data_IF_169609254642
#
_entry.id   IF_169609254642
#
_cell.length_a   1.000
_cell.length_b   1.000
_cell.length_c   1.000
_cell.angle_alpha   90.00
_cell.angle_beta   90.00
_cell.angle_gamma   90.00
#
_symmetry.space_group_name_H-M   'P 1'
#
loop_
_entity.id
_entity.type
_entity.pdbx_description
1 polymer ?
#
# COMPACT_ATOMS: atom_id res chain seq x y z
N UNK A 1 -13.11 -8.48 31.91
CA UNK A 1 -13.80 -6.79 31.47
C UNK A 1 -14.22 -7.23 29.75
N UNK A 2 -15.44 -6.83 29.27
CA UNK A 2 -15.17 -6.65 27.32
C UNK A 2 -15.06 -5.22 27.32
N UNK A 3 -14.10 -4.83 27.10
CA UNK A 3 -13.78 -2.96 26.33
C UNK A 3 -15.01 -3.16 25.83
N UNK A 4 -15.84 -2.58 25.22
CA UNK A 4 -16.53 -1.59 24.04
C UNK A 4 -15.67 -1.01 23.01
N UNK A 5 -16.42 -1.69 21.93
CA UNK A 5 -15.15 -1.43 21.04
C UNK A 5 -15.02 -0.39 20.30
N UNK A 6 -15.86 0.77 20.10
CA UNK A 6 -15.94 2.50 20.40
C UNK A 6 -16.81 3.06 21.69
N UNK A 7 -15.69 4.09 21.91
CA UNK A 7 -16.48 4.86 22.98
C UNK A 7 -17.27 6.25 22.92
N UNK A 8 -17.82 6.65 23.76
CA UNK A 8 -18.64 8.12 23.44
C UNK A 8 -17.06 8.97 23.20
N UNK A 9 -16.31 8.79 23.51
CA UNK A 9 -15.37 9.87 23.55
C UNK A 9 -14.41 9.35 22.04
N UNK A 10 -14.23 8.45 21.55
CA UNK A 10 -13.97 7.81 20.15
C UNK A 10 -15.01 8.46 18.70
N UNK A 11 -16.51 8.29 19.49
CA UNK A 11 -17.67 8.74 18.67
C UNK A 11 -17.32 10.57 18.86
N UNK A 12 -17.26 11.37 19.42
CA UNK A 12 -16.51 12.54 19.96
C UNK A 12 -15.43 12.87 18.80
N UNK A 13 -14.11 12.47 18.61
CA UNK A 13 -13.21 12.30 18.04
C UNK A 13 -13.42 12.11 16.66
N UNK A 14 -14.27 10.78 15.93
CA UNK A 14 -14.37 10.61 15.15
C UNK A 14 -15.68 11.86 14.04
N UNK A 15 -15.85 12.52 15.04
CA UNK A 15 -16.64 13.76 14.20
C UNK A 15 -15.89 15.05 14.51
N UNK A 16 -14.89 15.16 14.81
CA UNK A 16 -13.89 15.85 14.81
C UNK A 16 -13.08 15.73 13.76
N UNK A 17 -12.58 14.44 13.24
CA UNK A 17 -11.71 13.92 12.52
C UNK A 17 -12.25 14.03 10.79
N UNK A 18 -13.61 14.18 10.86
CA UNK A 18 -14.22 14.41 9.69
C UNK A 18 -14.51 15.88 8.88
N UNK A 19 -14.03 16.96 10.58
CA UNK A 19 -13.93 18.13 9.81
C UNK A 19 -12.56 18.43 9.18
N UNK A 20 -11.39 17.13 9.41
CA UNK A 20 -10.35 17.30 8.68
C UNK A 20 -10.33 16.88 7.53
N UNK A 21 -9.41 17.09 6.30
CA UNK A 21 -9.08 16.59 5.41
C UNK A 21 -7.93 15.42 5.51
N UNK A 22 -8.46 14.23 5.90
CA UNK A 22 -7.87 13.07 6.40
C UNK A 22 -7.82 11.73 5.13
N UNK A 23 -7.34 10.90 5.04
CA UNK A 23 -7.22 10.22 4.08
C UNK A 23 -7.97 8.30 5.04
N UNK A 24 -7.55 8.38 6.17
CA UNK A 24 -7.43 6.94 6.76
C UNK A 24 -7.76 7.68 8.23
N UNK A 25 -8.60 6.52 8.70
CA UNK A 25 -9.14 6.55 10.14
C UNK A 25 -8.58 5.16 10.43
N UNK A 26 -7.50 4.52 11.56
CA UNK A 26 -6.97 3.45 11.93
C UNK A 26 -8.03 3.57 13.44
N UNK A 27 -8.58 2.04 13.66
CA UNK A 27 -9.58 1.74 14.58
C UNK A 27 -8.72 0.73 15.45
N UNK A 28 -8.61 1.28 16.69
CA UNK A 28 -7.81 0.40 17.49
C UNK A 28 -8.75 -0.97 18.28
N UNK A 29 -8.62 -1.76 18.98
CA UNK A 29 -9.13 -2.57 19.51
C UNK A 29 -10.57 -3.07 18.69
N UNK A 30 -10.15 -3.43 17.22
CA UNK A 30 -10.95 -4.15 16.66
C UNK A 30 -11.38 -5.49 16.93
N UNK A 31 -12.61 -6.06 17.40
CA UNK A 31 -12.60 -7.52 17.72
C UNK A 31 -13.42 -8.77 16.37
N UNK A 32 -14.41 -7.48 15.50
CA UNK A 32 -15.07 -8.45 14.03
C UNK A 32 -15.18 -7.10 13.09
N UNK A 33 -16.04 -7.29 12.65
CA UNK A 33 -16.31 -6.85 11.36
C UNK A 33 -17.27 -5.79 11.50
N UNK A 34 -18.21 -5.85 12.66
CA UNK A 34 -19.10 -5.10 12.93
C UNK A 34 -18.51 -4.05 13.63
N UNK A 35 -17.71 -3.97 14.49
CA UNK A 35 -16.68 -2.60 14.46
C UNK A 35 -16.63 -1.70 13.49
N UNK A 36 -16.04 -2.28 12.81
CA UNK A 36 -15.54 -1.66 11.31
C UNK A 36 -16.77 -0.75 10.55
N UNK A 37 -18.01 -1.89 10.49
CA UNK A 37 -18.87 -1.18 9.70
C UNK A 37 -19.96 -0.36 10.50
N UNK A 38 -19.66 0.14 11.94
CA UNK A 38 -19.94 0.98 12.78
C UNK A 38 -19.08 2.33 12.54
N UNK A 39 -18.25 2.50 11.92
CA UNK A 39 -17.22 3.41 12.00
C UNK A 39 -17.67 3.77 10.35
N UNK A 40 -17.92 2.94 9.66
CA UNK A 40 -17.92 3.17 8.03
C UNK A 40 -19.69 3.57 7.99
N UNK A 41 -20.56 3.02 8.78
CA UNK A 41 -21.62 4.13 9.13
C UNK A 41 -22.26 5.38 9.66
N UNK A 42 -20.44 5.19 10.38
CA UNK A 42 -21.02 7.08 10.77
C UNK A 42 -19.82 7.71 9.54
N UNK A 43 -19.15 7.44 8.76
CA UNK A 43 -18.11 8.16 7.85
C UNK A 43 -19.28 8.52 6.35
N UNK A 44 -20.51 7.61 6.55
CA UNK A 44 -21.56 7.66 5.34
C UNK A 44 -20.55 7.86 4.34
N UNK A 45 -20.70 8.83 3.03
CA UNK A 45 -20.05 8.64 1.65
C UNK A 45 -19.30 9.00 1.82
N UNK A 46 -18.34 9.66 2.70
CA UNK A 46 -17.26 10.30 2.92
C UNK A 46 -15.60 9.42 2.51
N UNK A 47 -14.96 9.49 1.31
CA UNK A 47 -13.95 8.94 0.72
C UNK A 47 -13.24 8.66 2.15
N UNK A 48 -13.22 8.21 2.91
CA UNK A 48 -12.25 7.87 4.45
C UNK A 48 -12.28 6.68 4.66
N UNK A 49 -10.64 6.13 4.54
CA UNK A 49 -10.31 4.60 4.56
C UNK A 49 -10.24 3.94 5.66
N UNK A 50 -10.56 2.73 6.15
CA UNK A 50 -10.76 2.56 7.63
C UNK A 50 -9.45 1.25 7.77
N UNK A 51 -8.13 1.92 8.44
CA UNK A 51 -7.17 0.97 9.01
C UNK A 51 -7.92 0.07 10.16
N UNK A 52 -7.97 -1.24 9.95
CA UNK A 52 -8.31 -1.86 11.53
C UNK A 52 -6.71 -2.81 12.04
N UNK A 53 -6.90 -1.75 13.21
CA UNK A 53 -5.82 -2.40 14.08
C UNK A 53 -5.66 -3.52 15.25
N UNK A 54 -5.42 -4.88 14.18
CA UNK A 54 -5.48 -5.88 15.10
C UNK A 54 -4.29 -5.62 16.39
N UNK A 55 -4.93 -6.24 17.46
CA UNK A 55 -4.09 -6.11 18.80
C UNK A 55 -5.11 -6.57 19.58
N UNK A 56 -6.28 -7.89 19.24
CA UNK A 56 -6.94 -8.88 20.27
C UNK A 56 -6.60 -10.20 19.63
N UNK A 57 -6.57 -11.24 20.87
CA UNK A 57 -6.77 -12.52 20.47
C UNK A 57 -7.82 -13.19 19.50
N UNK A 58 -9.10 -12.27 19.89
CA UNK A 58 -10.19 -12.56 19.17
C UNK A 58 -10.33 -12.38 17.76
N UNK A 59 -9.97 -10.76 17.16
CA UNK A 59 -9.64 -10.71 15.82
C UNK A 59 -9.22 -11.98 14.84
N UNK A 60 -8.46 -12.33 15.27
CA UNK A 60 -7.36 -13.53 14.74
C UNK A 60 -8.27 -13.92 14.14
N UNK A 61 -9.21 -14.78 14.95
CA UNK A 61 -10.42 -15.51 14.31
C UNK A 61 -11.54 -15.13 13.17
N UNK A 62 -11.50 -14.15 13.07
CA UNK A 62 -12.33 -13.01 12.47
C UNK A 62 -11.53 -12.19 11.35
N UNK A 63 -10.27 -12.68 10.65
CA UNK A 63 -9.52 -11.47 10.25
C UNK A 63 -9.78 -11.20 9.02
N UNK A 64 -10.43 -12.20 8.24
CA UNK A 64 -10.96 -12.72 6.76
C UNK A 64 -11.92 -11.57 6.81
N UNK A 65 -13.23 -11.72 7.85
CA UNK A 65 -14.39 -10.86 7.91
C UNK A 65 -13.61 -9.10 7.88
N UNK A 66 -12.76 -9.36 8.80
CA UNK A 66 -12.42 -7.48 9.48
C UNK A 66 -11.47 -6.99 8.26
N UNK A 67 -10.45 -7.93 7.44
CA UNK A 67 -9.69 -7.23 6.35
C UNK A 67 -10.99 -6.97 5.21
N UNK A 68 -12.00 -7.84 5.26
CA UNK A 68 -13.20 -7.73 4.10
C UNK A 68 -13.74 -6.66 3.81
N UNK A 69 -13.91 -5.83 5.33
CA UNK A 69 -14.90 -5.04 5.86
C UNK A 69 -14.01 -3.53 5.66
N UNK A 70 -12.75 -3.70 5.89
CA UNK A 70 -11.80 -2.53 6.39
C UNK A 70 -10.94 -2.35 4.70
N UNK A 71 -10.17 -1.27 4.66
CA UNK A 71 -9.56 -0.66 3.21
C UNK A 71 -8.21 -1.20 3.92
N UNK A 72 -7.50 -1.39 5.15
CA UNK A 72 -6.35 -1.76 5.43
C UNK A 72 -6.44 -2.61 6.51
N UNK A 73 -5.18 -3.19 7.23
CA UNK A 73 -4.83 -4.06 8.59
C UNK A 73 -3.78 -3.45 8.93
N UNK A 74 -3.89 -3.01 10.29
CA UNK A 74 -2.51 -2.56 10.61
C UNK A 74 -2.28 -3.72 12.18
N UNK A 75 -1.20 -4.69 11.71
CA UNK A 75 -0.71 -5.28 13.11
C UNK A 75 -0.32 -4.89 14.00
N UNK A 76 -0.59 -4.38 14.79
CA UNK A 76 -0.08 -3.65 16.64
C UNK A 76 0.39 -4.51 17.18
N UNK A 77 2.31 -4.69 16.78
CA UNK A 77 2.52 -6.04 17.72
C UNK A 77 2.79 -5.84 19.35
N UNK A 78 2.79 -4.49 19.71
CA UNK A 78 3.04 -4.67 21.25
C UNK A 78 1.85 -5.10 21.90
N UNK A 79 0.87 -4.85 21.49
CA UNK A 79 -1.00 -5.13 22.00
C UNK A 79 -0.85 -6.36 21.86
N UNK A 80 -0.71 -6.89 20.60
CA UNK A 80 -1.59 -8.30 20.13
C UNK A 80 -0.46 -9.34 20.68
N UNK A 81 1.19 -9.11 21.10
CA UNK A 81 1.80 -10.06 21.86
C UNK A 81 1.44 -9.83 23.20
N UNK A 82 1.51 -9.00 23.69
CA UNK A 82 0.49 -9.41 25.06
C UNK A 82 -0.61 -9.97 25.61
N UNK A 83 -1.53 -10.68 24.02
CA UNK A 83 -2.33 -11.19 24.14
C UNK A 83 -2.61 -12.43 23.91
N UNK A 84 -1.53 -13.01 23.21
CA UNK A 84 -1.22 -14.17 22.19
C UNK A 84 0.03 -14.53 22.68
N UNK A 85 0.96 -14.48 23.32
CA UNK A 85 2.76 -14.42 23.78
C UNK A 85 3.81 -13.90 22.83
N UNK A 86 4.54 -13.78 23.02
CA UNK A 86 5.66 -13.17 22.12
C UNK A 86 6.53 -13.75 20.72
N UNK A 87 5.92 -15.25 21.48
CA UNK A 87 6.82 -16.50 20.81
C UNK A 87 5.60 -16.62 19.53
N UNK A 88 4.35 -16.46 19.65
CA UNK A 88 3.50 -16.61 18.57
C UNK A 88 3.29 -15.67 17.49
N UNK A 89 3.63 -14.02 17.70
CA UNK A 89 3.82 -12.93 17.32
C UNK A 89 4.02 -13.00 15.76
N UNK A 90 5.68 -13.64 15.31
CA UNK A 90 5.80 -14.10 14.26
C UNK A 90 5.51 -14.66 12.96
N UNK A 91 4.81 -15.38 13.53
CA UNK A 91 3.97 -16.65 12.62
C UNK A 91 2.57 -15.90 12.59
N UNK A 92 1.73 -15.34 13.87
CA UNK A 92 0.73 -14.81 13.37
C UNK A 92 0.59 -13.53 12.69
N UNK A 93 1.85 -12.62 12.39
CA UNK A 93 2.11 -11.49 11.75
C UNK A 93 2.31 -12.10 10.16
N UNK A 94 2.95 -12.46 10.15
CA UNK A 94 2.94 -13.36 8.47
C UNK A 94 1.38 -14.14 8.02
N UNK A 95 1.09 -14.44 8.83
CA UNK A 95 -0.49 -14.96 8.70
C UNK A 95 -1.26 -13.89 8.15
N UNK A 96 -1.57 -12.67 9.40
CA UNK A 96 -2.35 -11.45 9.02
C UNK A 96 -1.64 -10.85 7.79
N UNK A 97 -0.50 -10.83 7.17
CA UNK A 97 -0.27 -10.12 5.99
C UNK A 97 -0.02 -10.94 4.56
N UNK A 98 0.10 -11.70 4.78
CA UNK A 98 -0.83 -12.89 3.85
C UNK A 98 -2.04 -12.65 3.53
N UNK A 99 -3.46 -12.84 4.39
CA UNK A 99 -4.65 -12.87 4.33
C UNK A 99 -4.75 -11.34 4.33
N UNK A 100 -4.24 -10.65 4.36
CA UNK A 100 -4.39 -8.91 4.10
C UNK A 100 -4.10 -9.15 2.10
N UNK A 101 -2.55 -9.51 1.90
CA UNK A 101 -2.64 -9.09 0.60
C UNK A 101 -3.65 -10.38 -0.02
N UNK A 102 -4.21 -11.83 0.18
CA UNK A 102 -4.72 -11.87 -1.03
C UNK A 102 -6.37 -11.63 -0.72
N UNK A 103 -6.66 -10.67 -0.44
CA UNK A 103 -8.05 -9.76 -0.07
C UNK A 103 -7.11 -8.49 -0.73
N UNK A 104 -6.71 -8.14 -1.39
CA UNK A 104 -6.20 -6.91 -1.87
C UNK A 104 -6.24 -5.66 -0.94
N UNK A 105 -5.53 -5.78 0.16
CA UNK A 105 -5.55 -4.99 1.41
C UNK A 105 -4.52 -4.40 1.75
N UNK A 106 -3.99 -3.19 1.91
CA UNK A 106 -3.23 -1.92 2.57
C UNK A 106 -2.85 -3.27 3.59
N UNK A 107 -1.40 -3.89 4.38
CA UNK A 107 -0.75 -4.15 5.72
C UNK A 107 0.16 -3.20 5.91
N UNK A 108 -0.62 -2.67 7.37
CA UNK A 108 0.64 -2.44 7.88
C UNK A 108 1.59 -2.90 9.56
N UNK A 109 2.90 -2.68 9.37
CA UNK A 109 3.27 -3.51 10.46
C UNK A 109 3.81 -2.76 11.54
N UNK A 110 3.71 -2.61 12.83
CA UNK A 110 3.52 -1.11 13.73
C UNK A 110 4.02 -1.84 14.86
N UNK A 111 4.89 -0.44 15.86
CA UNK A 111 4.98 -0.87 17.34
C UNK A 111 6.65 -2.05 17.79
N UNK A 112 7.48 -0.90 17.59
CA UNK A 112 8.76 -1.42 18.50
C UNK A 112 9.61 -1.93 17.11
N UNK A 113 9.38 -1.16 15.71
CA UNK A 113 10.64 -1.45 14.63
C UNK A 113 12.02 -0.88 14.87
N UNK A 114 12.20 0.38 15.67
CA UNK A 114 13.12 0.79 15.53
C UNK A 114 13.11 1.37 17.18
N UNK A 115 12.91 0.55 18.40
CA UNK A 115 12.68 1.11 19.53
C UNK A 115 14.14 1.83 20.20
N UNK A 116 15.05 0.92 20.04
CA UNK A 116 16.35 1.30 20.49
C UNK A 116 17.01 2.77 20.01
N UNK A 117 15.84 2.87 18.56
CA UNK A 117 16.76 4.20 18.04
C UNK A 117 16.10 5.56 18.81
N UNK A 118 14.72 5.00 19.69
CA UNK A 118 14.75 6.62 20.57
C UNK A 118 15.60 7.34 21.13
N UNK A 119 16.81 6.17 21.76
CA UNK A 119 17.56 7.08 22.50
C UNK A 119 19.18 6.79 21.84
N UNK A 120 19.25 5.98 20.55
CA UNK A 120 20.83 5.84 20.13
C UNK A 120 20.18 6.27 18.47
N UNK A 121 21.59 6.84 18.04
CA UNK A 121 21.34 6.71 16.16
C UNK A 121 21.36 5.96 15.24
N UNK A 122 21.80 4.62 15.82
CA UNK A 122 21.94 2.96 15.01
C UNK A 122 21.08 2.50 16.11
N UNK A 123 20.34 1.20 14.63
CA UNK A 123 19.35 0.24 15.14
C UNK A 123 20.16 -0.92 15.79
N UNK A 124 19.70 -1.76 16.35
CA UNK A 124 20.24 -3.03 16.87
C UNK A 124 20.28 -4.43 15.65
N UNK A 125 21.06 -4.99 15.65
CA UNK A 125 20.99 -6.11 14.50
C UNK A 125 19.47 -6.57 14.26
N UNK A 126 18.94 -6.83 15.70
CA UNK A 126 17.37 -7.56 15.81
C UNK A 126 16.41 -6.85 15.36
N UNK A 127 16.31 -5.40 15.20
CA UNK A 127 15.65 -4.11 14.85
C UNK A 127 15.79 -4.20 12.89
N UNK A 128 16.94 -4.44 12.68
CA UNK A 128 17.37 -4.19 11.03
C UNK A 128 16.60 -5.84 10.74
N UNK A 129 16.78 -7.40 11.07
CA UNK A 129 16.22 -8.01 10.48
C UNK A 129 14.95 -7.96 10.63
N UNK A 130 13.92 -7.45 11.74
CA UNK A 130 12.78 -7.22 12.52
C UNK A 130 12.35 -6.64 10.81
N UNK A 131 12.77 -5.40 10.48
CA UNK A 131 12.30 -4.25 9.60
C UNK A 131 12.24 -4.91 7.71
N UNK A 132 13.70 -5.64 8.21
CA UNK A 132 13.69 -5.91 6.26
C UNK A 132 12.73 -7.52 6.55
N UNK A 133 12.66 -8.06 7.77
CA UNK A 133 11.69 -9.32 7.54
C UNK A 133 9.96 -9.01 7.44
N UNK A 134 9.51 -7.54 7.76
CA UNK A 134 7.96 -7.17 8.04
C UNK A 134 8.38 -7.05 6.04
N UNK A 135 9.06 -6.67 5.69
CA UNK A 135 9.00 -6.26 4.16
C UNK A 135 9.27 -7.18 3.00
N UNK A 136 10.05 -8.62 3.47
CA UNK A 136 9.86 -9.23 2.90
C UNK A 136 8.70 -10.28 2.58
N UNK A 137 7.88 -10.25 3.98
CA UNK A 137 6.71 -11.18 4.23
C UNK A 137 5.53 -9.96 3.61
N UNK A 138 6.16 -9.43 2.86
CA UNK A 138 5.13 -8.25 2.06
C UNK A 138 4.19 -7.36 2.88
N UNK A 139 4.41 -6.62 3.37
CA UNK A 139 3.65 -5.54 4.53
C UNK A 139 3.67 -4.58 3.54
N UNK A 140 3.22 -3.11 3.13
CA UNK A 140 2.99 -2.31 2.39
C UNK A 140 4.07 -1.19 3.07
N UNK A 141 3.65 -1.37 4.04
CA UNK A 141 4.36 0.01 5.12
C UNK A 141 5.13 -0.70 6.40
N UNK A 142 5.54 0.09 6.66
CA UNK A 142 6.03 -0.06 8.28
C UNK A 142 5.42 1.13 9.34
N UNK A 143 4.98 1.33 10.49
CA UNK A 143 4.88 2.33 11.44
C UNK A 143 6.05 2.79 12.47
N UNK A 144 6.19 3.79 12.37
CA UNK A 144 7.05 4.43 13.79
C UNK A 144 6.07 5.18 14.48
N UNK A 145 6.25 5.20 15.80
CA UNK A 145 5.47 5.59 17.08
C UNK A 145 6.55 6.33 17.58
N UNK A 146 7.11 5.86 18.78
CA UNK A 146 8.00 6.75 19.84
C UNK A 146 9.10 6.94 18.98
N UNK A 147 9.96 6.65 18.32
CA UNK A 147 10.90 6.28 17.55
C UNK A 147 10.97 7.49 17.35
N UNK A 148 9.43 8.09 16.58
CA UNK A 148 9.50 9.79 15.91
C UNK A 148 9.01 10.57 16.74
N UNK A 149 8.01 10.30 17.45
CA UNK A 149 7.22 11.41 18.20
C UNK A 149 8.16 11.75 19.52
N UNK A 150 8.66 10.90 20.18
CA UNK A 150 9.29 11.26 21.69
C UNK A 150 10.98 10.82 21.48
N UNK A 151 11.39 10.40 20.37
CA UNK A 151 12.98 9.95 20.24
C UNK A 151 13.54 10.95 19.87
N UNK A 152 15.26 10.88 20.06
CA UNK A 152 15.82 11.98 20.08
C UNK A 152 16.67 12.43 18.55
N UNK A 153 16.40 11.14 17.51
CA UNK A 153 16.67 11.23 16.62
C UNK A 153 15.67 11.21 15.20
N UNK A 154 14.51 11.77 15.24
CA UNK A 154 13.25 11.26 14.30
C UNK A 154 14.27 11.24 13.23
N UNK A 155 14.87 11.97 12.59
CA UNK A 155 14.79 11.86 11.52
C UNK A 155 16.29 10.74 10.73
N UNK A 156 16.86 10.13 11.76
CA UNK A 156 17.72 9.45 11.89
C UNK A 156 17.06 8.13 11.69
N UNK A 157 16.42 7.62 12.53
CA UNK A 157 15.23 6.51 12.25
C UNK A 157 14.40 6.66 10.98
N UNK A 158 14.06 7.99 10.53
CA UNK A 158 13.39 7.33 9.18
C UNK A 158 14.38 7.22 8.22
N UNK A 159 15.15 7.28 8.28
CA UNK A 159 16.55 7.56 7.05
C UNK A 159 16.81 5.79 7.14
N UNK A 160 17.30 5.47 8.26
CA UNK A 160 17.50 3.95 8.39
C UNK A 160 16.70 3.36 8.07
N UNK A 161 15.28 3.34 8.84
CA UNK A 161 14.54 2.41 7.84
C UNK A 161 13.76 2.31 6.59
N UNK A 162 14.08 3.56 5.33
CA UNK A 162 14.77 3.56 4.61
C UNK A 162 15.04 2.58 3.93
N UNK A 163 16.43 2.94 4.44
CA UNK A 163 17.44 1.74 3.59
C UNK A 163 17.35 0.54 4.07
N UNK A 164 17.08 0.27 5.14
CA UNK A 164 16.63 -0.89 5.11
C UNK A 164 15.43 -1.84 4.22
N UNK A 165 14.46 -0.92 4.70
CA UNK A 165 13.22 -1.36 3.45
C UNK A 165 13.38 -1.02 2.18
N UNK A 166 14.70 -0.77 1.07
CA UNK A 166 15.02 -0.31 0.03
C UNK A 166 16.13 -1.58 -0.44
N UNK A 167 16.57 -2.02 0.61
CA UNK A 167 17.71 -3.11 0.53
C UNK A 167 16.98 -4.71 0.42
N UNK A 168 15.97 -4.63 1.61
CA UNK A 168 15.18 -5.40 1.54
C UNK A 168 14.18 -5.60 0.16
N UNK A 169 13.88 -4.65 -0.57
CA UNK A 169 12.63 -4.43 -1.70
C UNK A 169 13.75 -5.26 -2.72
N UNK A 170 15.15 -4.56 -2.61
CA UNK A 170 15.79 -4.91 -3.96
C UNK A 170 16.31 -6.77 -3.78
N UNK A 171 16.49 -7.58 -2.87
CA UNK A 171 16.86 -8.62 -2.33
C UNK A 171 16.02 -9.66 -2.56
N UNK A 172 14.55 -9.18 -2.13
CA UNK A 172 13.50 -9.77 -2.38
C UNK A 172 12.99 -10.13 -4.07
N UNK A 173 13.65 -11.07 -4.70
CA UNK A 173 13.71 -11.44 -6.10
C UNK A 173 12.29 -12.62 -6.46
N UNK A 174 11.90 -12.90 -5.11
CA UNK A 174 10.89 -13.80 -5.02
C UNK A 174 9.60 -13.56 -4.84
N UNK A 175 9.24 -13.50 -6.29
CA UNK A 175 7.81 -13.72 -6.65
C UNK A 175 7.01 -14.24 -5.61
N UNK A 176 5.99 -13.41 -4.85
CA UNK A 176 5.11 -14.63 -3.80
C UNK A 176 4.48 -14.58 -5.05
N UNK A 177 3.96 -16.37 -5.15
CA UNK A 177 3.16 -16.70 -5.78
C UNK A 177 2.18 -16.73 -4.92
N UNK A 178 1.09 -15.84 -5.33
CA UNK A 178 0.06 -15.63 -4.68
C UNK A 178 -0.85 -16.45 -5.48
N UNK A 179 -1.05 -17.35 -3.91
CA UNK A 179 -2.36 -18.70 -4.64
C UNK A 179 -3.52 -18.07 -4.85
N UNK A 180 -3.58 -17.09 -6.07
CA UNK A 180 -5.01 -16.40 -5.89
C UNK A 180 -5.18 -17.15 -7.31
N UNK A 181 -6.08 -18.45 -6.85
CA UNK A 181 -6.99 -19.18 -7.43
C UNK A 181 -7.82 -18.15 -8.45
N UNK A 182 -7.68 -18.38 -10.01
CA UNK A 182 -7.89 -17.91 -11.02
C UNK A 182 -9.49 -17.48 -11.26
N UNK A 183 -10.35 -18.42 -10.04
CA UNK A 183 -11.77 -18.18 -9.66
C UNK A 183 -12.25 -16.79 -9.34
N UNK A 184 -11.51 -15.78 -8.58
CA UNK A 184 -11.64 -14.73 -8.43
C UNK A 184 -11.27 -13.15 -9.11
N UNK A 185 -10.94 -13.28 -10.47
CA UNK A 185 -10.03 -12.35 -11.31
C UNK A 185 -11.82 -12.46 -12.16
N UNK A 186 -12.32 -11.20 -12.05
CA UNK A 186 -13.56 -11.08 -12.59
C UNK A 186 -13.73 -10.11 -13.31
N UNK A 187 -12.62 -8.95 -13.32
CA UNK A 187 -13.03 -7.65 -13.58
C UNK A 187 -11.54 -7.25 -14.88
N UNK A 188 -11.98 -6.72 -16.22
CA UNK A 188 -10.86 -6.57 -16.82
C UNK A 188 -9.64 -5.77 -16.65
N UNK A 189 -9.84 -5.14 -15.99
CA UNK A 189 -8.91 -3.87 -15.01
C UNK A 189 -8.19 -4.25 -14.44
N UNK A 190 -8.55 -5.21 -13.54
CA UNK A 190 -7.81 -6.45 -12.42
C UNK A 190 -7.01 -7.37 -13.79
N UNK A 191 -7.37 -8.09 -14.26
CA UNK A 191 -6.83 -8.72 -15.30
C UNK A 191 -5.57 -8.33 -15.82
N UNK A 192 -5.60 -6.66 -16.92
CA UNK A 192 -4.49 -6.23 -17.42
C UNK A 192 -3.63 -5.91 -16.09
N UNK A 193 -4.21 -5.03 -15.14
CA UNK A 193 -3.23 -4.88 -13.70
C UNK A 193 -2.41 -6.43 -13.75
N UNK A 194 -2.97 -7.16 -13.21
CA UNK A 194 -1.95 -8.58 -13.16
C UNK A 194 -1.03 -8.88 -13.86
N UNK A 195 -1.50 -8.86 -15.58
CA UNK A 195 -0.71 -9.43 -16.40
C UNK A 195 0.45 -8.36 -16.77
N UNK A 196 0.17 -6.72 -16.64
CA UNK A 196 1.39 -5.89 -17.08
C UNK A 196 2.42 -5.82 -15.31
N UNK A 197 1.95 -6.18 -14.62
CA UNK A 197 2.58 -6.57 -13.68
C UNK A 197 3.77 -7.69 -13.51
N UNK A 198 2.89 -9.02 -14.24
CA UNK A 198 3.53 -10.74 -14.55
C UNK A 198 4.90 -10.28 -15.01
N UNK A 199 4.12 -9.53 -16.33
CA UNK A 199 4.94 -8.96 -17.80
C UNK A 199 6.10 -8.22 -16.98
N UNK A 200 6.27 -7.33 -16.29
CA UNK A 200 7.52 -6.41 -16.07
C UNK A 200 8.29 -7.23 -15.15
N UNK A 201 7.64 -7.81 -14.25
CA UNK A 201 9.05 -8.93 -12.94
C UNK A 201 9.20 -9.82 -14.19
N UNK A 202 8.89 -10.31 -15.27
CA UNK A 202 9.43 -11.43 -16.22
C UNK A 202 10.44 -10.87 -17.55
N UNK A 203 10.61 -9.30 -17.23
CA UNK A 203 11.27 -9.03 -18.29
C UNK A 203 12.22 -7.93 -18.13
N UNK A 204 12.74 -7.19 -19.23
CA UNK A 204 13.76 -6.12 -19.02
C UNK A 204 13.08 -4.72 -18.68
N UNK A 205 12.09 -4.85 -18.36
CA UNK A 205 10.93 -3.68 -17.67
C UNK A 205 11.53 -2.89 -16.58
N UNK A 206 11.91 -1.49 -17.13
CA UNK A 206 12.04 -0.53 -15.84
C UNK A 206 11.39 -0.02 -15.19
N UNK A 207 9.93 0.10 -15.32
CA UNK A 207 8.74 0.80 -14.38
C UNK A 207 7.54 0.39 -14.97
N UNK A 208 6.33 0.54 -14.32
CA UNK A 208 5.37 0.52 -14.90
C UNK A 208 4.48 1.74 -14.68
N UNK A 209 3.86 2.51 -15.44
CA UNK A 209 3.11 3.79 -15.68
C UNK A 209 1.60 3.24 -15.10
N UNK A 210 0.39 3.60 -14.53
CA UNK A 210 -0.14 3.32 -14.25
C UNK A 210 -1.25 4.57 -14.31
N UNK A 211 -2.18 5.16 -15.11
CA UNK A 211 -3.08 5.92 -15.06
C UNK A 211 -3.95 5.36 -14.20
N UNK A 212 -4.63 5.85 -13.31
CA UNK A 212 -5.55 5.27 -12.35
C UNK A 212 -6.58 6.82 -11.49
N UNK A 213 -7.77 6.52 -11.76
CA UNK A 213 -8.94 7.72 -11.21
C UNK A 213 -8.92 7.15 -9.50
N UNK A 214 -9.19 5.86 -9.10
CA UNK A 214 -9.22 5.43 -8.05
C UNK A 214 -8.51 4.60 -6.88
N UNK A 215 -7.21 4.18 -7.89
CA UNK A 215 -5.95 3.83 -7.08
C UNK A 215 -6.73 1.88 -7.28
N UNK A 216 -7.05 1.66 -7.73
CA UNK A 216 -7.80 0.27 -7.82
C UNK A 216 -6.56 -0.65 -8.63
N UNK A 217 -6.14 -0.47 -9.72
CA UNK A 217 -5.21 -0.71 -10.63
C UNK A 217 -3.72 -1.20 -10.06
N UNK A 218 -3.28 0.01 -9.65
CA UNK A 218 -1.76 0.18 -8.91
C UNK A 218 -2.30 -0.76 -7.47
N UNK A 219 -3.28 -0.97 -6.54
CA UNK A 219 -3.16 -1.84 -5.88
C UNK A 219 -2.93 -3.24 -6.09
N UNK A 220 -3.90 -3.73 -7.15
CA UNK A 220 -3.57 -4.52 -8.00
C UNK A 220 -2.29 -5.21 -8.12
N UNK A 221 -1.68 -4.31 -8.50
CA UNK A 221 -0.24 -4.56 -9.45
C UNK A 221 1.10 -4.56 -8.13
N UNK A 222 0.83 -3.93 -6.87
CA UNK A 222 1.18 -4.33 -5.73
C UNK A 222 1.32 -5.33 -5.17
N UNK A 223 -0.09 -6.03 -5.32
CA UNK A 223 -0.40 -7.47 -5.23
C UNK A 223 0.96 -8.35 -5.77
N UNK A 224 1.19 -8.55 -6.38
CA UNK A 224 2.37 -9.11 -7.31
C UNK A 224 3.97 -8.87 -6.53
N UNK A 225 4.04 -7.89 -5.81
CA UNK A 225 5.04 -7.43 -5.20
C UNK A 225 6.37 -7.90 -6.22
N UNK A 226 6.25 -7.16 -7.21
CA UNK A 226 7.60 -7.53 -7.85
C UNK A 226 8.58 -6.06 -6.89
N UNK A 227 9.64 -6.14 -7.66
CA UNK A 227 10.70 -5.35 -7.66
C UNK A 227 10.65 -4.23 -8.56
N UNK A 228 9.48 -4.17 -9.44
CA UNK A 228 9.03 -3.19 -10.53
C UNK A 228 8.36 -1.95 -9.72
N UNK A 229 9.48 -1.04 -10.04
CA UNK A 229 8.23 0.46 -9.52
C UNK A 229 7.57 0.62 -10.32
N UNK A 230 5.93 0.96 -9.30
CA UNK A 230 4.90 1.13 -10.12
C UNK A 230 4.62 3.09 -10.10
N UNK A 231 4.51 3.62 -10.76
CA UNK A 231 4.44 4.83 -11.16
C UNK A 231 2.89 5.33 -11.24
N UNK A 232 1.99 5.99 -10.10
CA UNK A 232 0.79 6.16 -10.30
C UNK A 232 0.09 7.23 -10.15
N UNK A 233 -0.56 7.24 -11.73
CA UNK A 233 -0.73 8.74 -12.06
C UNK A 233 -2.09 8.89 -11.72
N UNK A 234 -2.45 10.44 -11.46
CA UNK A 234 -3.93 10.31 -11.27
C UNK A 234 -3.82 12.42 -11.51
N UNK A 235 -5.13 12.34 -11.75
CA UNK A 235 -5.39 13.96 -11.36
C UNK A 235 -6.08 14.21 -9.84
N UNK A 236 -6.66 13.14 -9.33
CA UNK A 236 -7.57 13.19 -8.00
C UNK A 236 -6.58 13.00 -6.65
N UNK A 237 -6.78 14.32 -5.96
CA UNK A 237 -5.39 14.73 -4.85
C UNK A 237 -5.81 13.59 -4.28
N UNK A 238 -7.15 12.92 -3.38
CA UNK A 238 -7.67 11.71 -2.64
C UNK A 238 -6.92 10.67 -2.97
N UNK A 239 -7.16 10.45 -4.03
CA UNK A 239 -6.06 9.37 -4.98
C UNK A 239 -5.12 8.97 -4.70
N UNK A 240 -4.21 10.28 -5.08
CA UNK A 240 -2.68 10.13 -5.33
C UNK A 240 -2.06 10.08 -3.50
N UNK A 241 -2.76 10.93 -2.84
CA UNK A 241 -2.39 10.58 -1.66
C UNK A 241 -2.66 8.86 -0.99
N UNK A 242 -3.87 8.51 -1.06
CA UNK A 242 -4.23 7.04 -0.93
C UNK A 242 -3.31 5.86 -1.34
N UNK A 243 -2.78 6.30 -2.43
CA UNK A 243 -1.95 5.19 -3.30
C UNK A 243 -0.67 5.07 -2.56
N UNK A 244 0.20 6.32 -1.80
CA UNK A 244 1.41 6.07 -1.14
C UNK A 244 1.35 5.03 0.21
N UNK A 245 0.00 4.64 0.32
CA UNK A 245 0.11 3.32 1.23
C UNK A 245 0.55 1.82 0.74
N UNK A 246 0.56 1.89 -0.78
CA UNK A 246 0.93 0.47 -1.88
C UNK A 246 2.13 0.10 -1.65
N UNK A 247 2.60 -0.63 -1.34
CA UNK A 247 4.20 -1.33 -1.43
C UNK A 247 4.64 -1.07 -3.07
N UNK A 248 5.67 -0.49 -3.43
CA UNK A 248 6.35 -0.39 -4.90
C UNK A 248 5.84 0.24 -5.52
N UNK A 249 4.66 1.50 -5.08
CA UNK A 249 3.85 2.46 -5.80
C UNK A 249 4.38 3.71 -5.39
N UNK A 250 4.48 4.20 -6.62
CA UNK A 250 4.67 6.28 -6.32
C UNK A 250 3.73 7.25 -7.25
N UNK A 251 3.13 7.94 -6.42
CA UNK A 251 2.45 8.68 -7.09
C UNK A 251 2.87 9.70 -7.65
N UNK A 252 2.48 10.33 -8.52
CA UNK A 252 2.42 11.32 -10.06
C UNK A 252 0.96 11.38 -9.75
N UNK A 253 1.35 13.29 -9.48
CA UNK A 253 -0.01 14.10 -9.65
C UNK A 253 -0.39 14.28 -11.16
N UNK A 254 -1.23 14.12 -11.83
CA UNK A 254 -1.21 14.97 -13.40
C UNK A 254 -2.39 16.33 -13.37
N UNK A 255 -1.79 16.99 -13.91
CA UNK A 255 -2.42 18.24 -13.54
C UNK A 255 -3.41 18.27 -15.16
N UNK A 256 -3.56 17.92 -16.05
CA UNK A 256 -4.26 17.64 -17.07
C UNK A 256 -4.16 16.22 -17.71
N UNK A 257 -5.19 15.41 -18.24
CA UNK A 257 -5.20 13.87 -19.08
C UNK A 257 -5.46 15.06 -20.45
N UNK A 258 -4.08 14.08 -21.35
CA UNK A 258 -4.59 14.49 -22.53
C UNK A 258 -5.32 12.71 -23.39
N UNK A 259 -6.68 13.14 -23.59
CA UNK A 259 -7.32 12.56 -24.19
C UNK A 259 -6.89 11.49 -25.48
N UNK A 260 -6.09 12.21 -26.09
CA UNK A 260 -5.46 11.49 -27.15
C UNK A 260 -4.31 10.16 -26.91
N UNK A 261 -4.72 9.06 -27.25
CA UNK A 261 -4.18 7.66 -26.41
C UNK A 261 -2.54 8.34 -26.78
N UNK A 262 -1.79 8.82 -27.88
CA UNK A 262 -0.24 8.72 -28.44
C UNK A 262 -0.16 10.16 -27.33
N UNK A 263 -0.31 11.18 -27.29
CA UNK A 263 -0.22 12.64 -26.43
C UNK A 263 -0.11 12.33 -25.24
N UNK A 264 -0.99 11.36 -24.56
CA UNK A 264 -1.00 10.83 -23.44
C UNK A 264 -0.50 9.85 -22.73
N UNK A 265 0.39 8.71 -23.76
CA UNK A 265 1.56 8.07 -23.80
C UNK A 265 3.03 8.92 -23.83
N UNK A 266 2.86 9.96 -24.39
CA UNK A 266 3.60 10.54 -24.50
C UNK A 266 4.08 11.64 -23.06
N UNK A 267 3.00 12.00 -22.83
CA UNK A 267 2.88 12.82 -21.57
C UNK A 267 3.51 11.95 -20.15
N UNK A 268 2.99 10.72 -20.58
CA UNK A 268 3.43 10.04 -19.07
C UNK A 268 4.76 9.96 -19.04
N UNK A 269 5.92 9.39 -20.66
CA UNK A 269 6.93 9.11 -19.86
C UNK A 269 7.44 10.33 -20.15
N UNK A 270 7.09 11.50 -20.59
CA UNK A 270 8.02 13.08 -20.50
C UNK A 270 7.86 13.25 -18.82
N UNK A 271 6.96 12.82 -17.91
CA UNK A 271 7.01 12.81 -16.62
C UNK A 271 7.99 11.82 -15.70
N UNK A 272 7.94 10.87 -16.14
CA UNK A 272 8.63 10.11 -15.84
C UNK A 272 10.36 9.61 -16.00
N UNK A 273 10.75 10.63 -17.09
CA UNK A 273 11.88 11.06 -17.32
C UNK A 273 12.27 12.40 -16.35
N UNK A 274 11.25 13.52 -16.62
CA UNK A 274 11.49 14.36 -15.57
C UNK A 274 11.93 14.12 -13.94
N UNK A 275 11.07 13.16 -13.76
CA UNK A 275 10.95 12.82 -11.98
C UNK A 275 12.81 11.93 -11.84
N UNK A 276 13.36 11.54 -13.35
CA UNK A 276 14.50 10.91 -12.93
C UNK A 276 14.19 9.01 -13.20
N UNK A 277 12.47 8.64 -12.96
CA UNK A 277 12.56 7.54 -13.14
C UNK A 277 13.00 6.49 -14.26
N UNK A 278 12.86 6.83 -15.13
CA UNK A 278 13.48 6.29 -16.25
C UNK A 278 14.29 7.52 -17.40
N UNK A 279 15.00 6.20 -18.30
CA UNK A 279 15.66 7.25 -19.30
C UNK A 279 15.57 6.81 -20.39
N UNK A 280 16.48 7.03 -21.80
CA UNK A 280 16.26 6.43 -22.97
C UNK A 280 17.11 5.38 -23.05
N UNK A 281 16.12 4.64 -23.71
CA UNK A 281 16.29 2.92 -24.22
C UNK A 281 15.46 2.05 -22.74
N UNK A 282 15.22 2.82 -21.67
CA UNK A 282 14.69 2.06 -20.55
C UNK A 282 13.12 1.25 -21.12
N UNK A 283 12.30 0.28 -21.40
CA UNK A 283 11.27 -0.25 -21.75
C UNK A 283 10.42 0.21 -20.15
N UNK A 284 9.15 0.48 -20.59
CA UNK A 284 8.08 0.74 -19.34
C UNK A 284 6.40 0.26 -20.70
N UNK A 285 6.29 -0.27 -19.28
CA UNK A 285 4.57 -0.66 -19.62
C UNK A 285 3.66 0.36 -19.04
N UNK A 286 2.91 0.95 -20.12
CA UNK A 286 2.01 1.93 -19.90
C UNK A 286 0.73 1.24 -19.87
N UNK A 287 -0.31 1.39 -18.70
CA UNK A 287 -1.73 0.83 -18.36
C UNK A 287 -2.65 1.89 -18.14
N UNK A 288 -4.10 1.75 -18.83
CA UNK A 288 -4.69 3.01 -19.16
C UNK A 288 -6.02 2.40 -19.67
N UNK A 289 -7.41 3.10 -19.67
CA UNK A 289 -8.61 2.71 -20.36
C UNK A 289 -8.70 3.43 -21.67
N UNK A 290 -9.25 3.25 -22.37
CA UNK A 290 -9.95 3.86 -23.65
C UNK A 290 -10.82 4.98 -23.43
N UNK A 291 -11.58 5.08 -22.36
CA UNK A 291 -12.16 6.27 -21.70
C UNK A 291 -11.25 6.61 -20.94
N UNK A 292 -10.69 7.81 -20.89
CA UNK A 292 -9.74 8.52 -19.60
C UNK A 292 -10.41 8.73 -18.94
N UNK A 293 -10.22 9.08 -17.33
CA UNK A 293 -11.20 9.44 -16.58
C UNK A 293 -12.45 8.38 -15.87
N UNK A 294 -12.20 7.67 -16.15
CA UNK A 294 -13.42 6.55 -16.01
C UNK A 294 -12.99 5.72 -15.29
N UNK A 295 -13.72 5.49 -13.81
CA UNK A 295 -13.38 4.36 -12.72
C UNK A 295 -13.47 3.00 -12.95
N UNK A 296 -13.08 2.22 -13.32
CA UNK A 296 -12.58 0.65 -13.71
C UNK A 296 -12.49 0.44 -15.24
N UNK A 297 -12.37 1.90 -16.01
CA UNK A 297 -11.87 1.80 -17.32
C UNK A 297 -10.62 1.11 -18.12
N UNK A 298 -9.74 0.67 -16.95
CA UNK A 298 -8.43 -0.20 -17.53
C UNK A 298 -8.54 -1.34 -18.34
N UNK A 299 -7.89 -1.20 -19.64
CA UNK A 299 -8.50 -2.48 -20.61
C UNK A 299 -7.42 -2.29 -21.62
N UNK A 300 -6.21 -1.61 -21.10
CA UNK A 300 -5.08 -1.63 -21.88
C UNK A 300 -3.95 -1.99 -21.58
N UNK A 301 -3.14 -2.27 -22.07
CA UNK A 301 -1.22 -1.84 -22.17
C UNK A 301 -0.12 -2.13 -23.23
N UNK A 302 0.63 -1.13 -23.07
CA UNK A 302 1.29 -0.98 -23.82
C UNK A 302 2.81 -0.90 -23.11
N UNK A 303 3.93 -1.65 -24.18
CA UNK A 303 4.99 -1.70 -24.06
C UNK A 303 5.88 -0.53 -24.44
N UNK A 304 6.47 0.29 -24.56
CA UNK A 304 7.37 1.12 -24.74
C UNK A 304 9.03 0.93 -24.25
N UNK A 305 9.72 1.94 -25.55
CA UNK A 305 10.92 2.23 -25.15
C UNK A 305 10.91 3.51 -25.11
N UNK A 306 11.41 4.48 -24.40
CA UNK A 306 11.95 5.71 -23.62
C UNK A 306 12.39 6.10 -25.11
N UNK A 307 12.20 7.18 -25.23
CA UNK A 307 13.05 7.73 -26.53
C UNK A 307 12.68 7.53 -28.23
N UNK A 308 11.70 6.37 -28.73
CA UNK A 308 11.60 5.67 -29.91
C UNK A 308 9.61 5.73 -29.07
N UNK A 309 9.35 6.86 -29.16
CA UNK A 309 7.63 7.21 -29.34
C UNK A 309 7.55 7.58 -30.47
N UNK A 310 6.97 7.27 -31.31
CA UNK A 310 6.80 8.31 -32.46
C UNK A 310 6.07 9.09 -32.21
N UNK A 311 6.63 10.27 -32.72
CA UNK A 311 5.63 11.64 -32.95
C UNK A 311 4.47 11.82 -33.78
N UNK A 312 3.10 12.15 -32.58
CA UNK A 312 2.81 12.49 -33.91
C UNK A 312 2.65 13.69 -33.99
N UNK A 313 2.35 13.95 -35.69
CA UNK A 313 2.37 15.72 -35.89
C UNK A 313 1.36 16.12 -35.37
#
# INVERSE_FOLDING_TARGET
MSLRGLTDKDLSNLKQALSLDIDYIAVSFVKDEKDIMKVRKILKNKNIGIIAKIERAEALKKIDQIAKASDGILVARGDLGVEIGIEQLPAVQDEIIRKSISLDKVVIVATQMMESMINNRVPTRAEVFDVANAVTSGADAIMLSAETAIGKYPSDVVHEATRICDIAEKTNTKIIKLDRRAENINAVDQIIALSAAHAAASSQIKAIACLTETGSTPMWMSRVQSSIPIYAMTQNDYTSRRICLYKGVYSIKLNTIEYDHARANKQVIDLMVEWGAVKKGDFVIITKGDLMGTSGGTNAMKIVEVGNLVEVE
#
